data_IF_322744915539
#
_entry.id   IF_322744915539
#
_cell.length_a   1.000
_cell.length_b   1.000
_cell.length_c   1.000
_cell.angle_alpha   90.00
_cell.angle_beta   90.00
_cell.angle_gamma   90.00
#
_symmetry.space_group_name_H-M   'P 1'
#
loop_
_entity.id
_entity.type
_entity.pdbx_description
1 polymer ?
#
# COMPACT_ATOMS: atom_id res chain seq x y z
N UNK A 1 40.73 -45.05 -0.31
CA UNK A 1 41.67 -44.08 -0.51
C UNK A 1 41.70 -42.90 -0.39
N UNK A 2 42.27 -41.90 0.33
CA UNK A 2 41.92 -40.88 0.87
C UNK A 2 42.32 -39.52 0.18
N UNK A 3 41.56 -38.34 -0.66
CA UNK A 3 42.30 -37.44 -0.20
C UNK A 3 41.44 -36.37 -1.44
N UNK A 4 40.37 -35.12 -0.55
CA UNK A 4 40.07 -34.43 -1.38
C UNK A 4 39.03 -33.40 -0.61
N UNK A 5 39.05 -32.90 -0.50
CA UNK A 5 37.15 -31.64 -0.07
C UNK A 5 37.13 -30.92 -0.66
N UNK A 6 35.80 -30.42 -1.17
CA UNK A 6 35.38 -29.37 -1.72
C UNK A 6 34.88 -28.26 -1.09
N UNK A 7 34.84 -26.90 -1.56
CA UNK A 7 33.51 -26.02 -1.10
C UNK A 7 33.04 -24.81 -2.10
N UNK A 8 32.14 -24.58 -1.58
CA UNK A 8 30.77 -23.62 -2.34
C UNK A 8 31.41 -21.95 -2.53
N UNK A 9 30.87 -21.22 -3.31
CA UNK A 9 29.96 -20.16 -3.61
C UNK A 9 31.13 -18.88 -3.51
N UNK A 10 30.33 -17.98 -4.44
CA UNK A 10 30.32 -16.66 -4.36
C UNK A 10 31.80 -15.33 -4.63
N UNK A 11 31.36 -14.20 -5.52
CA UNK A 11 32.04 -13.23 -6.04
C UNK A 11 32.40 -12.34 -4.88
N UNK A 12 33.64 -11.51 -4.91
CA UNK A 12 34.41 -10.18 -4.57
C UNK A 12 33.94 -8.99 -5.64
N UNK A 13 33.08 -7.61 -5.62
CA UNK A 13 33.32 -6.75 -4.18
C UNK A 13 34.21 -5.93 -4.24
N UNK A 14 34.51 -4.80 -4.82
CA UNK A 14 34.90 -3.78 -4.57
C UNK A 14 34.39 -2.73 -4.14
N UNK A 15 34.20 -2.49 -2.89
CA UNK A 15 33.71 -1.16 -1.89
C UNK A 15 34.37 0.11 -1.97
N UNK A 16 33.60 1.09 -1.98
CA UNK A 16 34.33 2.70 -1.72
C UNK A 16 33.29 3.08 -0.56
N UNK A 17 33.80 3.19 0.50
CA UNK A 17 33.02 3.99 1.46
C UNK A 17 34.35 4.28 2.13
N UNK A 18 34.54 5.85 2.17
CA UNK A 18 33.82 6.66 3.61
C UNK A 18 34.46 8.17 3.79
N UNK A 19 33.38 8.91 4.50
CA UNK A 19 33.61 10.61 4.80
C UNK A 19 34.23 11.87 3.85
N UNK A 20 32.95 12.55 4.23
CA UNK A 20 32.71 13.73 4.32
C UNK A 20 33.15 14.06 5.89
N UNK A 21 34.15 15.46 5.79
CA UNK A 21 33.24 16.85 5.35
C UNK A 21 33.98 18.28 5.44
N UNK A 22 33.50 19.41 5.03
CA UNK A 22 33.78 21.02 5.11
C UNK A 22 35.14 21.70 4.43
N UNK A 23 34.12 22.94 3.68
CA UNK A 23 35.62 23.81 3.79
C UNK A 23 35.78 25.29 2.42
N UNK A 24 34.44 25.75 2.21
CA UNK A 24 34.79 27.47 1.69
C UNK A 24 34.36 27.55 0.28
N UNK A 25 33.52 27.96 -0.30
CA UNK A 25 33.70 29.21 -1.80
C UNK A 25 35.21 29.75 -1.79
N UNK A 26 35.74 29.94 -3.02
CA UNK A 26 35.31 31.67 -3.87
C UNK A 26 34.95 31.58 -5.70
N UNK A 27 34.65 32.37 -5.44
CA UNK A 27 34.38 33.05 -7.19
C UNK A 27 35.34 33.57 -7.40
N UNK A 28 36.01 34.26 -8.59
CA UNK A 28 36.57 34.71 -9.54
C UNK A 28 38.13 35.15 -9.57
N UNK A 29 38.39 34.91 -11.30
CA UNK A 29 38.86 35.52 -11.71
C UNK A 29 40.73 35.91 -12.02
N UNK A 30 40.42 36.08 -13.51
CA UNK A 30 42.03 37.03 -13.61
C UNK A 30 43.48 36.30 -13.63
N UNK A 31 43.54 36.49 -15.56
CA UNK A 31 45.61 36.43 -15.77
C UNK A 31 46.15 35.61 -15.55
N UNK A 32 46.85 34.99 -17.01
CA UNK A 32 47.54 35.39 -17.87
C UNK A 32 49.55 35.13 -17.80
N UNK A 33 49.57 34.80 -19.23
CA UNK A 33 51.42 34.58 -18.51
C UNK A 33 52.03 33.60 -18.82
N UNK A 34 53.08 33.02 -19.26
CA UNK A 34 53.81 32.63 -21.12
C UNK A 34 53.96 31.90 -20.87
N UNK A 35 54.43 31.33 -22.54
CA UNK A 35 55.31 30.56 -22.93
C UNK A 35 55.69 29.72 -22.50
N UNK A 36 56.55 28.57 -23.07
CA UNK A 36 57.18 27.82 -24.30
C UNK A 36 57.59 26.29 -24.52
N UNK A 37 56.67 25.91 -25.17
CA UNK A 37 57.90 25.90 -27.28
C UNK A 37 58.68 24.91 -27.42
N UNK A 38 58.42 24.28 -28.07
CA UNK A 38 59.02 23.39 -29.21
C UNK A 38 57.92 22.70 -30.09
N UNK A 39 57.79 22.84 -30.99
CA UNK A 39 58.68 23.06 -32.57
C UNK A 39 59.42 21.26 -32.89
N UNK A 40 58.84 21.36 -34.10
CA UNK A 40 58.45 21.11 -35.37
C UNK A 40 57.96 20.15 -36.14
N UNK A 41 56.93 20.50 -37.72
CA UNK A 41 56.88 20.13 -39.18
C UNK A 41 56.70 18.69 -39.29
N UNK A 42 56.48 17.97 -40.66
CA UNK A 42 56.10 19.09 -41.40
C UNK A 42 55.87 17.73 -42.70
N UNK A 43 55.44 18.21 -43.49
CA UNK A 43 54.54 19.03 -44.73
C UNK A 43 53.93 18.69 -46.07
N UNK A 44 52.98 19.46 -46.30
CA UNK A 44 51.88 19.92 -47.42
C UNK A 44 52.64 19.46 -48.95
N UNK A 45 51.99 19.57 -49.98
CA UNK A 45 51.17 20.72 -50.65
C UNK A 45 50.69 19.73 -52.12
N UNK A 46 49.21 20.49 -52.24
CA UNK A 46 48.44 20.22 -53.49
C UNK A 46 46.88 20.72 -53.71
N UNK A 47 47.01 21.75 -54.71
CA UNK A 47 45.84 22.34 -55.11
C UNK A 47 45.38 22.77 -56.60
N UNK A 48 44.41 22.36 -56.98
CA UNK A 48 43.38 23.17 -58.33
C UNK A 48 42.21 22.59 -58.26
N UNK A 49 41.18 23.70 -57.89
CA UNK A 49 41.27 24.86 -59.03
C UNK A 49 39.79 24.65 -60.69
N UNK A 50 39.11 24.75 -60.37
CA UNK A 50 37.97 25.00 -60.92
C UNK A 50 36.22 25.84 -60.98
N UNK A 51 36.04 26.88 -61.22
CA UNK A 51 34.96 27.54 -60.77
C UNK A 51 34.02 26.48 -62.00
N UNK A 52 32.63 26.68 -61.88
CA UNK A 52 31.41 26.04 -62.48
C UNK A 52 30.46 26.49 -62.29
N UNK A 53 30.09 27.39 -63.26
CA UNK A 53 28.65 28.31 -63.27
C UNK A 53 27.70 27.27 -63.97
N UNK A 54 26.63 27.20 -62.85
CA UNK A 54 25.28 26.45 -63.42
C UNK A 54 24.39 27.49 -64.42
N UNK A 55 23.89 27.21 -65.76
CA UNK A 55 23.71 27.98 -65.94
C UNK A 55 21.75 28.14 -65.44
N UNK A 56 21.57 29.25 -66.05
CA UNK A 56 20.11 29.76 -66.07
C UNK A 56 19.25 29.47 -67.02
N UNK A 57 18.81 28.56 -67.09
CA UNK A 57 17.23 28.42 -68.14
C UNK A 57 16.53 29.34 -67.76
N UNK A 58 16.18 30.13 -69.12
CA UNK A 58 15.01 31.08 -69.14
C UNK A 58 14.43 31.42 -70.60
N UNK A 59 13.38 30.56 -70.87
CA UNK A 59 12.68 30.17 -71.92
C UNK A 59 11.49 29.10 -71.74
N UNK A 60 10.36 29.20 -71.92
CA UNK A 60 9.52 30.20 -72.77
C UNK A 60 8.12 30.21 -72.13
N UNK A 61 7.88 30.96 -72.45
CA UNK A 61 6.22 31.43 -72.76
C UNK A 61 4.95 30.83 -72.68
N UNK A 62 3.74 31.17 -71.71
CA UNK A 62 2.95 30.15 -71.92
C UNK A 62 1.63 31.02 -70.94
N UNK A 63 0.48 31.70 -71.63
CA UNK A 63 -0.42 32.82 -71.46
C UNK A 63 -1.29 31.79 -70.41
N UNK A 64 -1.53 32.45 -68.33
CA UNK A 64 -2.34 32.10 -67.87
C UNK A 64 -3.85 32.66 -68.28
N UNK A 65 -4.68 31.57 -68.91
CA UNK A 65 -5.90 31.63 -69.13
C UNK A 65 -6.95 31.18 -67.85
N UNK A 66 -7.74 32.12 -67.72
CA UNK A 66 -8.49 31.83 -66.33
C UNK A 66 -9.67 30.87 -65.58
N UNK A 67 -9.42 29.76 -65.91
CA UNK A 67 -9.63 28.44 -65.71
C UNK A 67 -8.78 27.66 -64.79
N UNK A 68 -9.62 27.39 -63.76
CA UNK A 68 -9.68 26.72 -62.61
C UNK A 68 -9.50 25.17 -62.71
N UNK A 69 -7.87 24.87 -62.76
CA UNK A 69 -7.82 23.70 -63.47
C UNK A 69 -8.23 22.80 -62.01
N UNK A 70 -8.44 21.70 -61.58
CA UNK A 70 -8.93 21.29 -60.43
C UNK A 70 -7.91 20.04 -60.69
N UNK A 71 -6.85 19.82 -60.30
CA UNK A 71 -5.77 19.43 -59.94
C UNK A 71 -4.58 18.86 -61.03
N UNK A 72 -3.91 19.88 -61.04
CA UNK A 72 -2.36 19.15 -61.01
C UNK A 72 -1.79 20.55 -61.51
N UNK A 73 -1.08 21.15 -60.05
CA UNK A 73 0.20 21.76 -59.78
C UNK A 73 1.07 21.28 -58.71
N UNK A 74 2.43 21.25 -58.72
CA UNK A 74 2.96 20.47 -57.63
C UNK A 74 3.33 21.52 -56.80
N UNK A 75 2.56 21.81 -56.10
CA UNK A 75 2.65 22.63 -54.92
C UNK A 75 2.59 21.22 -53.65
N UNK A 76 4.14 21.15 -53.42
CA UNK A 76 4.27 20.44 -52.38
C UNK A 76 3.53 20.93 -50.73
N UNK A 77 2.80 20.27 -50.21
CA UNK A 77 2.25 20.38 -48.79
C UNK A 77 1.43 21.08 -48.36
N UNK A 78 0.29 21.84 -49.89
CA UNK A 78 -1.14 22.59 -49.29
C UNK A 78 -1.86 21.92 -50.00
N UNK A 79 -3.11 22.20 -49.04
CA UNK A 79 -4.49 21.01 -49.04
C UNK A 79 -5.43 22.52 -48.77
N UNK A 80 -5.78 23.86 -48.77
CA UNK A 80 -6.43 24.77 -48.42
C UNK A 80 -7.59 24.70 -48.66
N UNK A 81 -8.85 24.82 -48.65
CA UNK A 81 -9.93 24.45 -48.45
C UNK A 81 -10.42 22.67 -48.63
N UNK A 82 -9.64 22.20 -48.40
CA UNK A 82 -10.09 20.59 -48.13
C UNK A 82 -10.80 20.62 -46.30
N UNK A 83 -11.33 19.88 -46.39
CA UNK A 83 -11.68 19.34 -44.69
C UNK A 83 -10.33 18.18 -43.71
N UNK A 84 -9.93 18.53 -42.44
CA UNK A 84 -9.07 18.44 -42.13
C UNK A 84 -9.06 16.66 -42.18
N UNK A 85 -8.11 16.04 -41.73
CA UNK A 85 -8.12 14.23 -42.16
C UNK A 85 -8.26 13.81 -43.54
N UNK A 86 -8.54 14.48 -44.24
CA UNK A 86 -8.66 14.00 -45.97
C UNK A 86 -7.52 13.39 -46.38
N UNK A 87 -7.21 12.63 -46.71
CA UNK A 87 -6.02 12.15 -47.58
C UNK A 87 -5.47 13.01 -48.93
N UNK A 88 -4.12 13.54 -49.11
CA UNK A 88 -3.86 14.45 -50.30
C UNK A 88 -2.70 14.11 -50.33
N UNK A 89 -2.09 12.93 -49.95
CA UNK A 89 -1.33 12.26 -50.78
C UNK A 89 -0.85 10.92 -49.85
N UNK A 90 0.35 10.35 -50.80
CA UNK A 90 0.72 8.69 -50.12
C UNK A 90 1.04 8.77 -48.61
N UNK A 91 0.10 8.45 -47.97
CA UNK A 91 0.06 8.29 -46.32
C UNK A 91 0.47 9.78 -45.70
N UNK A 92 -0.61 11.00 -46.55
CA UNK A 92 -0.52 12.91 -46.00
C UNK A 92 -1.36 13.05 -45.89
N UNK A 93 -2.37 13.89 -45.17
CA UNK A 93 -3.40 13.81 -44.67
C UNK A 93 -3.67 15.93 -44.32
N UNK A 94 -4.78 16.05 -44.89
CA UNK A 94 -5.02 17.44 -44.51
C UNK A 94 -4.73 17.91 -43.41
N UNK A 95 -4.22 19.05 -42.40
CA UNK A 95 -4.54 19.77 -41.69
C UNK A 95 -4.00 20.82 -41.13
N UNK A 96 -5.04 21.97 -41.19
CA UNK A 96 -4.84 23.62 -41.28
C UNK A 96 -4.75 23.80 -42.87
N UNK A 97 -4.73 23.20 -44.05
CA UNK A 97 -4.99 23.04 -45.47
C UNK A 97 -3.49 23.49 -45.45
N UNK A 98 -2.33 22.46 -44.61
CA UNK A 98 -1.47 21.88 -44.86
C UNK A 98 -1.18 20.56 -45.35
N UNK A 99 -0.83 19.50 -46.17
CA UNK A 99 -0.84 18.16 -46.49
C UNK A 99 0.35 17.88 -45.71
N UNK A 100 0.49 17.20 -44.44
CA UNK A 100 1.03 16.72 -43.27
C UNK A 100 1.12 15.04 -43.33
N UNK A 101 2.19 14.44 -42.76
CA UNK A 101 2.53 12.67 -42.65
C UNK A 101 1.21 12.94 -41.77
N UNK A 102 0.58 11.55 -42.07
CA UNK A 102 -0.34 11.24 -40.25
C UNK A 102 -0.27 10.86 -39.70
N UNK A 103 -0.14 10.96 -38.39
CA UNK A 103 0.41 11.09 -37.07
C UNK A 103 -0.66 11.21 -36.22
N UNK A 104 -1.17 10.40 -35.65
CA UNK A 104 -2.18 9.68 -34.33
C UNK A 104 -1.42 10.42 -33.17
N UNK A 105 -2.30 10.96 -32.23
CA UNK A 105 -2.22 11.81 -31.68
C UNK A 105 -2.03 13.38 -31.64
N UNK A 106 -2.93 14.00 -33.06
CA UNK A 106 -2.06 15.34 -33.31
C UNK A 106 -3.74 16.16 -33.82
N UNK A 107 -4.84 15.69 -33.13
CA UNK A 107 -6.32 15.62 -32.85
C UNK A 107 -6.79 15.60 -34.55
N UNK A 108 -6.71 14.79 -35.83
CA UNK A 108 -7.10 14.96 -36.55
C UNK A 108 -7.49 13.36 -36.52
N UNK A 109 -8.45 12.63 -37.28
CA UNK A 109 -9.17 11.32 -37.72
C UNK A 109 -8.33 10.91 -38.46
N UNK A 110 -7.27 10.09 -39.06
CA UNK A 110 -6.85 9.98 -40.46
C UNK A 110 -7.26 8.58 -40.87
N UNK A 111 -8.56 8.51 -41.04
CA UNK A 111 -9.20 7.05 -41.40
C UNK A 111 -8.79 5.84 -42.60
N UNK A 112 -7.80 6.87 -43.26
CA UNK A 112 -7.10 5.90 -44.45
C UNK A 112 -5.71 5.46 -43.81
N UNK A 113 -4.94 5.95 -43.20
CA UNK A 113 -3.96 5.43 -42.12
C UNK A 113 -4.29 4.60 -41.45
N UNK A 114 -5.23 4.24 -40.81
CA UNK A 114 -6.16 2.84 -40.12
C UNK A 114 -6.41 3.71 -38.42
N UNK A 115 -6.27 4.70 -38.36
CA UNK A 115 -6.48 5.49 -37.14
C UNK A 115 -8.55 4.97 -36.80
N UNK A 116 -8.31 4.75 -35.74
CA UNK A 116 -9.99 4.42 -35.12
C UNK A 116 -10.64 5.48 -34.28
N UNK A 117 -10.05 6.59 -34.07
CA UNK A 117 -9.84 7.45 -32.99
C UNK A 117 -8.51 8.30 -33.27
N UNK A 118 -9.08 10.08 -32.57
CA UNK A 118 -8.26 10.72 -32.58
C UNK A 118 -8.21 12.03 -31.94
N UNK A 119 -8.12 12.20 -30.59
CA UNK A 119 -8.61 13.17 -29.51
C UNK A 119 -7.34 14.14 -29.02
N UNK A 120 -6.08 13.84 -29.73
CA UNK A 120 -4.66 14.28 -29.81
C UNK A 120 -3.67 13.69 -28.31
N UNK A 121 -2.53 13.66 -28.41
CA UNK A 121 -1.82 12.63 -27.26
C UNK A 121 -2.11 13.44 -26.29
N UNK A 122 -2.44 12.57 -25.27
CA UNK A 122 -2.92 13.38 -23.69
C UNK A 122 -1.93 12.48 -22.93
N UNK A 123 -2.24 11.33 -22.86
CA UNK A 123 -1.61 10.35 -22.01
C UNK A 123 -2.43 9.65 -21.38
N UNK A 124 -3.16 9.40 -21.84
CA UNK A 124 -4.67 9.15 -20.73
C UNK A 124 -5.26 7.75 -21.81
N UNK A 125 -4.78 6.52 -21.58
CA UNK A 125 -5.35 5.60 -22.54
C UNK A 125 -6.66 5.27 -22.02
N UNK A 126 -7.97 5.76 -21.18
CA UNK A 126 -8.86 5.65 -20.76
C UNK A 126 -10.21 6.45 -21.03
N UNK A 127 -10.08 7.59 -22.00
CA UNK A 127 -10.76 8.25 -22.14
C UNK A 127 -11.77 8.10 -23.48
N UNK A 128 -11.64 7.12 -24.52
CA UNK A 128 -12.32 7.03 -25.78
C UNK A 128 -11.24 6.20 -26.73
N UNK A 129 -9.91 7.08 -26.33
CA UNK A 129 -8.47 7.07 -27.43
C UNK A 129 -7.29 6.47 -27.01
N UNK A 130 -7.20 5.64 -27.00
CA UNK A 130 -5.37 5.00 -26.73
C UNK A 130 -4.49 6.21 -27.71
N UNK A 131 -3.20 6.02 -26.60
CA UNK A 131 -2.58 6.73 -27.48
C UNK A 131 -1.37 6.33 -28.83
N UNK A 132 -2.34 4.86 -29.03
CA UNK A 132 -1.98 4.15 -30.81
C UNK A 132 -3.24 4.57 -31.39
N UNK A 133 -4.12 5.06 -31.15
CA UNK A 133 -5.13 5.30 -32.16
C UNK A 133 -6.09 3.97 -32.33
N UNK A 134 -6.28 3.16 -31.39
CA UNK A 134 -6.80 2.33 -30.98
C UNK A 134 -8.74 2.82 -30.61
N UNK A 135 -9.45 2.35 -30.24
CA UNK A 135 -11.07 2.77 -29.31
C UNK A 135 -10.56 2.14 -27.73
N UNK A 136 -10.78 2.67 -26.78
CA UNK A 136 -10.21 2.14 -25.68
C UNK A 136 -11.31 0.65 -25.26
N UNK A 137 -12.25 0.33 -25.68
CA UNK A 137 -13.08 -0.07 -25.63
C UNK A 137 -13.94 -1.03 -27.03
N UNK A 138 -14.46 -1.89 -27.78
CA UNK A 138 -15.83 -2.03 -28.02
C UNK A 138 -16.31 -3.75 -27.70
N UNK A 139 -15.91 -4.06 -26.65
CA UNK A 139 -16.92 -4.79 -25.58
C UNK A 139 -16.82 -4.15 -24.27
N UNK A 140 -17.41 -4.68 -23.37
CA UNK A 140 -17.37 -5.02 -21.62
C UNK A 140 -16.35 -5.23 -21.30
N UNK A 141 -16.06 -6.49 -21.91
CA UNK A 141 -15.07 -7.72 -21.81
C UNK A 141 -13.42 -6.47 -22.08
N UNK A 142 -13.41 -5.50 -22.57
CA UNK A 142 -11.93 -5.01 -22.93
C UNK A 142 -12.09 -3.56 -21.90
N UNK A 143 -12.87 -4.12 -20.82
CA UNK A 143 -12.92 -2.94 -19.77
C UNK A 143 -12.59 -3.61 -18.58
N UNK A 144 -12.25 -4.83 -18.16
CA UNK A 144 -11.94 -5.70 -17.67
C UNK A 144 -10.55 -4.97 -16.76
N UNK A 145 -10.33 -4.42 -15.75
CA UNK A 145 -9.54 -4.01 -15.43
C UNK A 145 -8.63 -4.96 -14.21
N UNK A 146 -9.56 -5.80 -13.96
CA UNK A 146 -9.56 -7.53 -12.77
C UNK A 146 -9.25 -6.79 -11.14
N UNK A 147 -9.77 -5.66 -11.67
CA UNK A 147 -10.50 -5.46 -9.93
C UNK A 147 -11.88 -5.78 -9.77
N UNK A 148 -12.63 -6.97 -9.13
CA UNK A 148 -13.73 -7.10 -8.75
C UNK A 148 -14.46 -6.03 -7.70
N UNK A 149 -13.70 -5.04 -7.29
CA UNK A 149 -14.42 -4.08 -6.34
C UNK A 149 -14.74 -2.88 -6.89
N UNK A 150 -14.34 -2.73 -8.38
CA UNK A 150 -15.01 -1.86 -9.05
C UNK A 150 -16.30 -2.02 -9.58
N UNK A 151 -16.63 -3.46 -9.43
CA UNK A 151 -18.77 -3.39 -9.27
C UNK A 151 -18.32 -4.23 -11.02
N UNK A 152 -19.35 -3.70 -12.22
CA UNK A 152 -19.39 -4.41 -13.45
C UNK A 152 -18.79 -3.11 -14.31
N UNK A 153 -17.62 -3.77 -14.94
CA UNK A 153 -17.47 -2.91 -15.92
C UNK A 153 -18.15 -2.63 -17.33
N UNK A 154 -18.49 -1.91 -17.92
CA UNK A 154 -19.16 -1.57 -19.54
C UNK A 154 -18.68 -0.73 -20.31
N UNK A 155 -18.87 -1.26 -21.24
CA UNK A 155 -17.89 -0.18 -22.78
C UNK A 155 -19.15 0.68 -22.83
N UNK A 156 -19.53 1.82 -23.13
CA UNK A 156 -20.32 2.80 -24.25
C UNK A 156 -19.98 2.88 -25.27
N UNK A 157 -20.17 1.79 -26.72
CA UNK A 157 -19.78 1.39 -27.52
C UNK A 157 -19.89 2.58 -28.49
N UNK A 158 -20.73 3.95 -27.92
CA UNK A 158 -21.03 5.01 -28.77
C UNK A 158 -19.79 5.55 -28.38
N UNK A 159 -19.32 6.14 -27.14
CA UNK A 159 -17.85 6.89 -26.86
C UNK A 159 -16.74 5.95 -26.59
N UNK A 160 -16.83 4.59 -26.68
CA UNK A 160 -15.67 3.81 -26.65
C UNK A 160 -15.17 4.31 -25.40
N UNK A 161 -15.79 4.40 -23.98
CA UNK A 161 -15.27 4.65 -22.70
C UNK A 161 -15.91 3.50 -21.85
N UNK A 162 -14.81 3.16 -21.15
CA UNK A 162 -14.86 2.32 -20.37
C UNK A 162 -15.39 3.18 -18.75
N UNK A 163 -16.43 2.62 -18.60
CA UNK A 163 -17.33 2.83 -16.98
C UNK A 163 -17.84 1.87 -15.94
N UNK A 164 -17.58 1.99 -15.12
CA UNK A 164 -17.93 0.91 -14.15
C UNK A 164 -19.09 1.06 -13.11
N UNK A 165 -19.81 0.01 -12.50
CA UNK A 165 -20.69 0.86 -12.06
C UNK A 165 -20.44 1.31 -9.99
N UNK A 166 -19.82 1.71 -10.06
CA UNK A 166 -19.12 2.26 -8.92
C UNK A 166 -18.71 0.75 -7.64
N UNK A 167 -18.07 1.25 -6.46
CA UNK A 167 -18.01 0.14 -5.21
C UNK A 167 -18.85 -1.04 -5.33
N UNK A 168 -17.96 -1.81 -5.24
CA UNK A 168 -18.61 -3.52 -5.21
C UNK A 168 -19.36 -3.48 -3.54
N UNK A 169 -20.73 -3.44 -2.93
CA UNK A 169 -21.15 -3.06 -2.63
C UNK A 169 -21.52 -4.61 -1.65
N UNK A 170 -19.95 -5.07 -0.74
CA UNK A 170 -19.33 -6.01 0.22
C UNK A 170 -20.38 -6.08 1.50
N UNK A 171 -21.47 -5.44 1.88
CA UNK A 171 -22.26 -5.38 3.34
C UNK A 171 -23.03 -6.74 3.33
N UNK A 172 -22.56 -7.62 3.67
CA UNK A 172 -23.47 -9.16 4.24
C UNK A 172 -24.39 -8.86 5.33
N UNK A 173 -24.31 -7.48 6.08
CA UNK A 173 -25.49 -7.25 7.09
C UNK A 173 -25.28 -8.14 8.23
N UNK A 174 -24.01 -8.76 8.33
CA UNK A 174 -23.31 -9.51 9.88
C UNK A 174 -22.51 -8.39 10.25
N UNK A 175 -23.03 -8.13 11.52
CA UNK A 175 -22.44 -7.20 12.15
C UNK A 175 -20.84 -7.68 13.04
N UNK A 176 -20.59 -9.23 12.48
CA UNK A 176 -19.56 -9.43 13.14
C UNK A 176 -18.81 -10.07 12.23
N UNK A 177 -18.30 -9.49 11.24
CA UNK A 177 -17.63 -9.99 10.10
C UNK A 177 -17.21 -8.02 9.55
N UNK A 178 -15.75 -8.07 9.51
CA UNK A 178 -15.00 -6.85 8.47
C UNK A 178 -15.31 -6.82 7.17
N UNK A 179 -16.36 -6.55 6.75
CA UNK A 179 -16.52 -6.28 5.43
C UNK A 179 -15.44 -6.09 4.37
N UNK A 180 -14.74 -6.65 3.59
CA UNK A 180 -13.84 -6.22 2.82
C UNK A 180 -13.78 -7.08 1.52
N UNK A 181 -13.14 -5.56 0.77
CA UNK A 181 -13.18 -6.25 -1.18
C UNK A 181 -11.50 -6.52 -1.41
N UNK A 182 -10.89 -7.72 -1.64
CA UNK A 182 -9.86 -8.05 -2.59
C UNK A 182 -10.10 -7.26 -3.98
N UNK A 183 -9.15 -6.94 -4.68
CA UNK A 183 -9.45 -6.94 -6.46
C UNK A 183 -9.02 -8.11 -6.88
N UNK A 184 -8.60 -8.85 -6.56
CA UNK A 184 -8.59 -10.20 -7.16
C UNK A 184 -9.39 -11.33 -6.98
N UNK A 185 -9.92 -11.41 -5.83
CA UNK A 185 -11.35 -12.45 -5.44
C UNK A 185 -12.57 -11.98 -5.03
N UNK A 186 -12.85 -10.57 -5.03
CA UNK A 186 -14.05 -10.37 -4.26
C UNK A 186 -14.28 -9.82 -3.01
N UNK A 187 -15.44 -10.06 -2.75
CA UNK A 187 -15.80 -9.76 -1.33
C UNK A 187 -15.33 -10.72 -0.27
N UNK A 188 -14.50 -10.47 0.95
CA UNK A 188 -14.05 -10.99 1.72
C UNK A 188 -14.98 -10.62 3.39
N UNK A 189 -15.65 -11.47 4.04
CA UNK A 189 -15.88 -11.57 5.10
C UNK A 189 -15.44 -11.81 5.79
N UNK A 190 -14.68 -11.07 6.74
CA UNK A 190 -13.32 -12.08 7.95
C UNK A 190 -14.40 -11.72 9.17
N UNK A 191 -14.08 -12.51 10.42
CA UNK A 191 -14.50 -11.78 11.58
C UNK A 191 -13.86 -10.61 12.17
N UNK A 192 -14.64 -9.95 12.48
CA UNK A 192 -14.25 -8.81 13.23
C UNK A 192 -13.86 -9.55 15.04
N UNK A 193 -12.27 -9.50 14.72
CA UNK A 193 -11.44 -10.17 16.29
C UNK A 193 -10.44 -9.72 16.20
N UNK A 194 -10.62 -8.69 17.46
CA UNK A 194 -9.50 -7.39 18.11
C UNK A 194 -8.54 -8.45 18.69
N UNK A 195 -8.46 -9.31 18.91
CA UNK A 195 -7.48 -10.33 19.80
C UNK A 195 -6.93 -11.66 19.44
N UNK A 196 -7.52 -12.53 18.46
CA UNK A 196 -6.98 -13.01 17.81
C UNK A 196 -7.31 -14.62 18.81
N UNK A 197 -8.79 -14.51 19.63
CA UNK A 197 -9.28 -15.93 19.93
C UNK A 197 -10.31 -16.62 19.58
N UNK A 198 -10.73 -15.73 18.44
CA UNK A 198 -11.87 -16.42 17.37
C UNK A 198 -13.16 -16.14 17.89
N UNK A 199 -13.29 -15.13 18.34
CA UNK A 199 -14.82 -14.55 19.11
C UNK A 199 -15.04 -13.26 18.54
N UNK A 200 -16.08 -12.82 18.24
CA UNK A 200 -16.42 -11.13 17.46
C UNK A 200 -17.29 -10.09 19.02
N UNK A 201 -16.77 -8.89 19.43
CA UNK A 201 -17.26 -8.31 20.17
C UNK A 201 -18.81 -8.01 20.32
N UNK A 202 -19.31 -8.33 21.85
CA UNK A 202 -20.40 -8.80 22.38
C UNK A 202 -21.44 -7.81 22.33
N UNK A 203 -20.57 -6.11 21.83
CA UNK A 203 -21.10 -5.06 21.94
C UNK A 203 -22.07 -4.41 20.65
N UNK A 204 -21.38 -5.46 19.24
CA UNK A 204 -22.03 -5.91 18.00
C UNK A 204 -22.72 -7.18 18.03
N UNK A 205 -21.82 -8.20 18.28
CA UNK A 205 -22.61 -9.57 18.27
C UNK A 205 -23.32 -10.60 19.54
N UNK A 206 -24.15 -10.55 19.40
CA UNK A 206 -24.73 -10.96 20.65
C UNK A 206 -25.37 -12.45 20.49
N UNK A 207 -24.61 -12.89 19.32
CA UNK A 207 -25.53 -14.18 19.04
C UNK A 207 -24.23 -15.19 19.29
N UNK A 208 -24.64 -16.39 20.27
CA UNK A 208 -23.55 -17.34 20.96
C UNK A 208 -23.60 -18.43 19.88
N UNK A 209 -24.22 -18.27 18.86
CA UNK A 209 -23.70 -19.27 17.61
C UNK A 209 -23.08 -18.90 16.39
N UNK A 210 -22.31 -17.64 16.68
CA UNK A 210 -21.67 -16.87 15.36
C UNK A 210 -20.17 -16.66 15.43
N UNK A 211 -19.93 -17.36 16.84
CA UNK A 211 -18.46 -17.12 17.64
C UNK A 211 -18.45 -15.63 17.74
N UNK A 212 -19.70 -14.95 18.23
CA UNK A 212 -19.81 -13.54 18.64
C UNK A 212 -20.01 -13.74 20.07
N UNK A 213 -20.21 -12.47 21.30
CA UNK A 213 -20.13 -12.87 22.93
C UNK A 213 -19.01 -12.40 23.45
N UNK A 214 -18.05 -11.99 22.94
CA UNK A 214 -16.65 -11.57 23.76
C UNK A 214 -17.04 -10.35 24.08
N UNK A 215 -16.64 -10.39 25.60
CA UNK A 215 -16.92 -8.78 27.02
C UNK A 215 -15.76 -8.11 26.63
N UNK A 216 -14.44 -9.04 25.97
CA UNK A 216 -13.10 -7.72 25.88
C UNK A 216 -12.27 -8.29 25.31
N UNK A 217 -13.08 -7.73 23.60
CA UNK A 217 -11.95 -7.79 22.46
C UNK A 217 -10.68 -7.15 22.17
N UNK A 218 -10.13 -7.25 23.06
CA UNK A 218 -8.97 -6.83 23.77
C UNK A 218 -7.31 -7.71 24.24
N UNK A 219 -8.26 -8.95 24.66
CA UNK A 219 -7.56 -9.90 25.27
C UNK A 219 -8.09 -11.33 25.28
N UNK A 220 -7.51 -12.30 24.39
CA UNK A 220 -7.31 -13.73 23.93
C UNK A 220 -7.45 -14.24 24.92
N UNK A 221 -7.41 -14.33 26.43
CA UNK A 221 -8.00 -15.09 27.69
C UNK A 221 -9.63 -14.61 28.00
N UNK A 222 -10.13 -14.21 27.44
CA UNK A 222 -11.70 -13.63 28.01
C UNK A 222 -12.45 -13.79 26.62
N UNK A 223 -13.18 -14.85 26.24
CA UNK A 223 -14.38 -15.55 25.50
C UNK A 223 -15.85 -16.48 25.87
N UNK A 224 -16.74 -16.33 25.17
CA UNK A 224 -17.76 -17.43 25.45
C UNK A 224 -17.04 -18.50 25.69
N UNK A 225 -17.21 -19.04 27.44
CA UNK A 225 -16.48 -20.54 27.63
C UNK A 225 -15.23 -20.82 27.91
N UNK A 226 -14.22 -19.59 27.54
CA UNK A 226 -13.11 -19.76 28.83
C UNK A 226 -12.76 -20.26 29.88
N UNK A 227 -11.86 -20.75 30.50
CA UNK A 227 -11.27 -21.20 31.76
C UNK A 227 -11.38 -19.74 32.81
N UNK A 228 -12.31 -19.72 33.46
CA UNK A 228 -12.25 -18.93 34.39
C UNK A 228 -10.39 -18.50 35.38
N UNK A 229 -10.19 -17.02 35.39
CA UNK A 229 -8.84 -17.26 36.29
C UNK A 229 -8.92 -16.34 37.63
N UNK A 230 -8.71 -16.56 38.67
CA UNK A 230 -8.78 -15.25 39.98
C UNK A 230 -8.01 -14.26 39.71
N UNK A 231 -8.81 -13.45 39.05
CA UNK A 231 -7.75 -12.19 38.85
C UNK A 231 -9.08 -10.87 38.35
N UNK A 232 -10.24 -11.53 39.44
CA UNK A 232 -11.58 -10.79 38.65
C UNK A 232 -12.11 -10.04 37.60
N UNK A 233 -11.54 -11.00 36.60
CA UNK A 233 -11.98 -10.60 35.47
C UNK A 233 -13.33 -11.76 35.40
N UNK A 234 -14.22 -11.56 33.97
CA UNK A 234 -15.37 -12.81 33.66
C UNK A 234 -14.06 -13.29 32.34
N UNK A 235 -13.57 -14.60 32.59
CA UNK A 235 -12.86 -14.87 30.81
C UNK A 235 -14.34 -15.29 30.78
N UNK A 236 -15.28 -16.17 31.04
CA UNK A 236 -15.98 -17.05 30.14
C UNK A 236 -17.37 -16.16 29.28
N UNK A 237 -17.52 -15.06 30.05
CA UNK A 237 -18.54 -13.80 29.25
C UNK A 237 -19.80 -14.37 29.74
N UNK A 238 -20.20 -15.58 31.00
CA UNK A 238 -21.60 -15.45 31.54
C UNK A 238 -22.15 -14.70 32.14
N UNK A 239 -21.62 -13.76 32.49
CA UNK A 239 -21.98 -12.53 33.42
C UNK A 239 -21.27 -12.76 34.42
N UNK A 240 -20.85 -14.02 35.48
CA UNK A 240 -20.30 -13.84 36.55
C UNK A 240 -18.50 -13.32 36.55
N UNK A 241 -17.71 -13.97 37.74
CA UNK A 241 -16.74 -13.44 37.91
C UNK A 241 -15.97 -14.21 39.10
N UNK A 242 -14.96 -14.83 39.01
CA UNK A 242 -14.05 -15.90 39.49
C UNK A 242 -15.19 -17.17 40.07
N UNK A 243 -15.94 -17.57 38.96
CA UNK A 243 -16.86 -18.70 39.54
C UNK A 243 -16.15 -20.26 38.53
N UNK A 244 -16.81 -20.96 39.12
CA UNK A 244 -16.53 -22.71 39.26
C UNK A 244 -14.87 -22.74 39.63
N UNK A 245 -14.72 -21.65 40.31
CA UNK A 245 -13.17 -21.67 41.11
C UNK A 245 -13.22 -22.78 42.55
N UNK A 246 -12.02 -23.28 42.66
CA UNK A 246 -11.37 -23.76 43.70
C UNK A 246 -11.74 -21.82 44.91
N UNK A 247 -12.76 -22.24 45.72
CA UNK A 247 -12.54 -21.02 47.11
C UNK A 247 -11.44 -21.11 48.45
N UNK A 248 -10.35 -20.64 48.55
CA UNK A 248 -9.78 -20.72 49.64
C UNK A 248 -10.73 -19.83 50.82
N UNK A 249 -10.64 -20.16 52.12
CA UNK A 249 -11.00 -19.88 53.50
C UNK A 249 -9.79 -19.04 53.77
N UNK A 250 -10.39 -17.56 54.07
CA UNK A 250 -9.30 -16.70 54.00
C UNK A 250 -9.52 -16.44 55.58
N UNK A 251 -8.98 -16.34 56.87
CA UNK A 251 -8.97 -15.87 58.28
C UNK A 251 -8.64 -14.55 58.45
N UNK A 252 -9.31 -13.58 59.00
CA UNK A 252 -8.66 -12.42 59.34
C UNK A 252 -7.25 -12.13 59.59
N UNK A 253 -6.69 -11.36 59.19
CA UNK A 253 -5.45 -10.78 59.29
C UNK A 253 -5.20 -9.68 60.15
N UNK A 254 -5.44 -9.31 61.21
CA UNK A 254 -5.87 -7.77 62.02
C UNK A 254 -4.73 -6.94 62.14
N UNK A 255 -3.66 -7.41 62.37
CA UNK A 255 -2.18 -6.86 62.57
C UNK A 255 -1.06 -7.18 61.84
N UNK A 256 -1.20 -8.27 60.95
CA UNK A 256 -0.33 -8.31 59.55
C UNK A 256 0.41 -9.13 59.86
N UNK A 257 0.45 -10.17 60.30
CA UNK A 257 1.48 -11.00 60.98
C UNK A 257 1.53 -12.99 60.11
N UNK A 258 0.76 -12.51 59.06
CA UNK A 258 -0.25 -13.98 58.33
C UNK A 258 -0.01 -15.23 59.08
N UNK A 259 -0.69 -14.62 60.46
CA UNK A 259 -1.71 -15.42 61.10
C UNK A 259 -3.15 -14.93 60.87
N UNK A 260 -4.48 -15.92 61.20
CA UNK A 260 -5.59 -15.28 61.22
C UNK A 260 -6.90 -15.68 62.02
N UNK A 261 -7.69 -15.20 62.62
CA UNK A 261 -8.56 -15.52 63.07
C UNK A 261 -9.51 -16.66 63.15
N UNK A 262 -9.73 -17.69 63.20
CA UNK A 262 -10.58 -18.85 62.51
C UNK A 262 -12.31 -18.42 62.91
N UNK A 263 -12.43 -17.43 63.75
CA UNK A 263 -14.11 -16.61 64.11
C UNK A 263 -14.14 -15.59 62.69
N UNK A 264 -13.56 -15.14 62.45
CA UNK A 264 -13.77 -14.33 61.28
C UNK A 264 -13.11 -14.46 60.27
N UNK A 265 -13.74 -15.24 59.24
CA UNK A 265 -13.14 -15.84 57.94
C UNK A 265 -14.55 -15.52 56.76
N UNK A 266 -13.68 -15.53 55.47
CA UNK A 266 -14.14 -15.35 54.44
C UNK A 266 -13.78 -16.62 53.21
N UNK A 267 -14.74 -16.76 52.51
CA UNK A 267 -14.21 -17.47 51.38
C UNK A 267 -14.37 -17.26 50.10
N UNK A 268 -13.10 -16.52 49.44
CA UNK A 268 -12.41 -16.32 48.22
C UNK A 268 -11.28 -17.43 47.33
N UNK A 269 -11.49 -16.65 46.05
CA UNK A 269 -10.51 -17.35 44.58
C UNK A 269 -9.14 -16.60 45.38
N UNK A 270 -9.23 -15.70 45.70
CA UNK A 270 -7.88 -15.36 46.44
C UNK A 270 -8.25 -14.57 47.83
N UNK A 271 -7.32 -14.69 48.95
CA UNK A 271 -7.80 -13.93 50.13
C UNK A 271 -7.59 -12.20 49.67
N UNK A 272 -8.71 -11.76 50.40
CA UNK A 272 -8.75 -10.02 50.15
C UNK A 272 -7.63 -9.90 50.75
N UNK A 273 -7.50 -8.57 50.89
CA UNK A 273 -6.58 -7.16 51.48
C UNK A 273 -7.31 -7.30 53.26
N UNK A 274 -6.00 -8.12 54.30
CA UNK A 274 -6.14 -7.92 55.78
C UNK A 274 -6.89 -9.23 55.82
N UNK A 275 -6.71 -10.53 55.47
CA UNK A 275 -6.73 -11.81 55.17
C UNK A 275 -5.99 -12.80 55.01
N UNK A 276 -5.77 -13.60 55.43
CA UNK A 276 -4.87 -14.80 55.38
C UNK A 276 -5.30 -15.96 55.06
N UNK A 277 -4.66 -16.89 53.88
CA UNK A 277 -5.43 -18.05 53.89
C UNK A 277 -5.32 -19.46 55.21
N UNK A 278 -6.10 -20.49 55.05
CA UNK A 278 -5.74 -21.61 56.32
C UNK A 278 -4.23 -21.97 55.81
N UNK A 279 -3.50 -22.01 56.73
CA UNK A 279 -2.23 -22.79 56.81
C UNK A 279 -2.35 -24.35 56.93
N UNK A 280 -1.55 -24.85 56.42
CA UNK A 280 -1.15 -26.08 56.30
C UNK A 280 -0.96 -26.85 57.34
N UNK A 281 -0.06 -25.96 58.29
CA UNK A 281 0.04 -26.66 59.50
C UNK A 281 -1.12 -26.12 60.67
N UNK A 282 -2.25 -25.60 60.92
CA UNK A 282 -3.60 -25.60 61.21
C UNK A 282 -3.72 -24.46 62.18
N UNK A 283 -2.10 -24.02 62.07
CA UNK A 283 -1.88 -22.72 63.26
C UNK A 283 -2.56 -21.45 63.16
N UNK A 284 -3.27 -21.06 63.91
CA UNK A 284 -4.45 -19.63 63.47
C UNK A 284 -3.90 -18.86 64.52
N UNK A 285 -4.38 -17.35 64.72
CA UNK A 285 -3.71 -16.37 64.96
C UNK A 285 -4.40 -16.58 66.59
N UNK A 286 -3.67 -16.15 67.36
CA UNK A 286 -3.76 -15.70 69.26
C UNK A 286 -3.92 -14.47 69.47
N UNK A 287 -3.53 -13.31 69.00
CA UNK A 287 -4.00 -12.20 69.03
C UNK A 287 -4.14 -10.75 68.10
N UNK A 288 -5.50 -10.71 67.49
CA UNK A 288 -6.25 -9.73 66.70
C UNK A 288 -4.85 -8.51 66.70
N UNK A 289 -4.10 -7.86 67.34
CA UNK A 289 -3.37 -6.75 68.03
C UNK A 289 -1.92 -6.66 68.26
N UNK A 290 -1.44 -7.81 67.99
CA UNK A 290 0.38 -7.77 68.07
C UNK A 290 0.87 -8.63 67.59
N UNK A 291 1.61 -8.06 66.11
CA UNK A 291 1.74 -8.80 64.98
C UNK A 291 2.93 -9.17 65.21
N UNK A 292 3.77 -9.22 66.30
CA UNK A 292 4.58 -10.04 67.13
C UNK A 292 4.12 -11.34 68.01
N UNK A 293 3.16 -11.38 68.20
CA UNK A 293 2.08 -12.17 68.86
C UNK A 293 1.64 -14.10 68.19
N UNK A 294 2.31 -14.48 67.08
CA UNK A 294 2.12 -15.58 66.68
C UNK A 294 2.12 -16.93 67.25
N UNK A 295 1.89 -18.05 66.59
CA UNK A 295 2.19 -19.51 67.03
C UNK A 295 3.62 -19.95 66.52
N UNK A 296 4.37 -21.10 67.12
CA UNK A 296 5.73 -20.79 66.97
C UNK A 296 6.93 -20.07 67.31
N UNK A 297 6.54 -19.21 68.11
CA UNK A 297 7.58 -18.14 68.37
C UNK A 297 8.32 -18.46 68.99
N UNK A 298 9.83 -17.43 69.54
CA UNK A 298 10.64 -18.00 70.73
C UNK A 298 10.12 -17.04 71.75
N UNK A 299 9.82 -16.43 72.15
CA UNK A 299 9.31 -15.44 73.34
C UNK A 299 8.71 -13.90 72.81
N UNK A 300 7.61 -13.61 72.86
CA UNK A 300 6.94 -12.53 73.72
C UNK A 300 5.35 -12.56 73.80
N UNK A 301 4.92 -12.28 74.73
CA UNK A 301 4.65 -11.63 76.14
C UNK A 301 4.76 -9.96 76.19
N UNK A 302 3.65 -9.39 75.74
CA UNK A 302 3.01 -8.30 76.70
C UNK A 302 1.83 -8.58 78.22
N UNK A 303 0.55 -8.90 77.18
CA UNK A 303 -0.75 -9.10 77.85
C UNK A 303 -1.43 -10.90 77.70
N UNK A 304 -1.01 -11.72 76.79
CA UNK A 304 -1.03 -12.69 76.27
C UNK A 304 -0.24 -14.18 76.58
N UNK A 305 -0.88 -15.32 76.63
CA UNK A 305 0.14 -16.40 76.05
C UNK A 305 -0.86 -17.03 74.85
N UNK A 306 -0.02 -17.48 73.54
CA UNK A 306 -0.21 -18.32 73.14
C UNK A 306 0.49 -19.56 73.11
N UNK A 307 -0.26 -20.68 73.46
CA UNK A 307 -0.42 -21.67 74.38
C UNK A 307 0.04 -23.10 73.42
#
# INVERSE_FOLDING_TARGET
MCAGCGQSTASPVVKVVDRVPAGCTSTGAMKSTLALAVLLFGSVVGACGGDGTVPVDASMDGSFDGTVDSAVDGQVGVCEGVTDGTSCGVGAFCIGGVCTAGRCGDGVLESDAGEQCDDGANGDDGDGCRDDCTFTCEADVDCDDGDSCTGVESCDIALHLCSTSGPLDCDDLDPCTIDSCDAGVGCAHDLDDGDLDGYAPATTCTTAGLMGGDCDDTNDSVFPGAPEHCDSLDNDCDGAIDEGLATLICLRDADRDRYGDPTDTVNACSCPSGYVGVRADGETDCSDREPDAYPGQPAYFVDGYCP
#
